data_IF_680970436142
#
_entry.id   IF_680970436142
#
_cell.length_a   1.000
_cell.length_b   1.000
_cell.length_c   1.000
_cell.angle_alpha   90.00
_cell.angle_beta   90.00
_cell.angle_gamma   90.00
#
_symmetry.space_group_name_H-M   'P 1'
#
loop_
_entity.id
_entity.type
_entity.pdbx_description
1 polymer ?
#
# COMPACT_ATOMS: atom_id res chain seq x y z
N UNK A 1 -13.48 6.58 12.08
CA UNK A 1 -12.57 7.03 10.82
C UNK A 1 -10.89 6.18 11.31
N UNK A 2 -10.65 5.62 10.59
CA UNK A 2 -9.68 4.94 10.34
C UNK A 2 -8.20 5.44 9.33
N UNK A 3 -7.51 5.21 9.59
CA UNK A 3 -6.30 5.71 8.85
C UNK A 3 -4.61 4.59 8.42
N UNK A 4 -3.85 5.22 7.47
CA UNK A 4 -2.55 3.97 7.63
C UNK A 4 -1.75 5.28 7.11
N UNK A 5 -0.37 4.77 7.68
CA UNK A 5 0.59 5.98 7.54
C UNK A 5 1.50 5.86 6.15
N UNK A 6 1.77 7.03 5.53
CA UNK A 6 2.66 7.03 4.50
C UNK A 6 4.03 7.61 4.66
N UNK A 7 5.42 7.30 3.89
CA UNK A 7 6.35 7.62 4.43
C UNK A 7 7.39 6.93 4.91
N UNK A 8 8.44 7.36 4.72
CA UNK A 8 10.11 6.69 5.46
C UNK A 8 10.38 7.40 6.55
N UNK A 9 10.61 6.63 7.40
CA UNK A 9 10.78 7.28 9.13
C UNK A 9 13.03 7.65 8.73
N UNK A 10 13.51 8.17 8.79
CA UNK A 10 14.95 8.32 8.72
C UNK A 10 15.47 8.38 9.82
N UNK A 11 15.19 8.46 11.11
CA UNK A 11 15.43 8.34 12.41
C UNK A 11 14.14 7.72 13.72
N UNK A 12 14.32 6.75 14.04
CA UNK A 12 13.38 6.27 14.42
C UNK A 12 13.52 6.58 16.29
N UNK A 13 14.75 6.96 16.34
CA UNK A 13 15.23 6.94 18.03
C UNK A 13 15.46 8.72 18.31
N UNK A 14 15.81 9.56 17.63
CA UNK A 14 15.45 11.05 17.87
C UNK A 14 13.94 11.48 17.90
N UNK A 15 13.86 12.67 18.77
CA UNK A 15 12.90 13.55 18.66
C UNK A 15 13.66 14.87 18.03
N UNK A 16 12.81 15.44 17.21
CA UNK A 16 10.96 15.03 16.59
C UNK A 16 11.57 14.25 15.59
N UNK A 17 10.48 13.23 15.27
CA UNK A 17 10.31 12.11 14.32
C UNK A 17 10.29 12.66 12.76
N UNK A 18 11.33 12.10 11.93
CA UNK A 18 11.59 12.65 10.75
C UNK A 18 10.94 12.09 9.72
N UNK A 19 9.78 12.24 8.97
CA UNK A 19 8.71 11.22 8.00
C UNK A 19 9.45 12.21 6.84
N UNK A 20 9.74 11.36 5.73
CA UNK A 20 10.25 11.33 4.08
C UNK A 20 9.42 10.94 3.29
N UNK A 21 9.00 11.57 2.49
CA UNK A 21 7.58 11.06 1.12
C UNK A 21 8.18 11.98 -0.15
N UNK A 22 8.15 11.33 -0.88
CA UNK A 22 8.00 11.87 -2.68
C UNK A 22 9.44 13.49 -2.38
N UNK A 23 10.92 12.86 -1.95
CA UNK A 23 12.01 13.59 -1.45
C UNK A 23 11.34 15.06 -0.68
N UNK A 24 10.12 15.38 0.29
CA UNK A 24 10.50 16.22 0.96
C UNK A 24 10.29 15.43 2.67
N UNK A 25 11.27 15.86 3.26
CA UNK A 25 10.84 15.56 4.82
C UNK A 25 10.27 16.29 5.73
N UNK A 26 9.58 15.99 6.23
CA UNK A 26 8.61 16.79 7.59
C UNK A 26 8.94 16.20 9.06
N UNK A 27 9.57 17.09 9.59
CA UNK A 27 9.39 16.59 11.41
C UNK A 27 8.22 16.99 11.96
N UNK A 28 7.64 15.65 12.56
CA UNK A 28 6.52 15.48 13.69
C UNK A 28 6.75 15.63 14.71
N UNK A 29 5.80 16.19 15.71
CA UNK A 29 6.53 16.15 17.19
C UNK A 29 4.92 15.72 17.42
N UNK A 30 5.15 15.61 19.00
CA UNK A 30 3.87 15.28 20.24
C UNK A 30 2.98 14.57 19.31
N UNK A 31 1.39 14.58 19.02
CA UNK A 31 0.51 13.98 18.59
C UNK A 31 0.28 13.03 17.36
N UNK A 32 0.74 14.00 15.87
CA UNK A 32 1.16 14.02 14.86
C UNK A 32 2.29 12.49 14.91
N UNK A 33 3.34 12.57 15.60
CA UNK A 33 4.50 11.58 15.52
C UNK A 33 3.95 10.20 16.07
N UNK A 34 3.13 10.55 17.23
CA UNK A 34 2.39 9.45 18.01
C UNK A 34 1.23 8.52 17.03
N UNK A 35 0.43 9.52 16.27
CA UNK A 35 -0.34 8.91 15.04
C UNK A 35 0.33 8.14 14.26
N UNK A 36 1.14 8.50 13.54
CA UNK A 36 2.09 8.30 12.38
C UNK A 36 2.71 7.47 12.97
N UNK A 37 3.56 7.04 13.98
CA UNK A 37 4.00 5.61 14.23
C UNK A 37 2.61 4.62 14.14
N UNK A 38 1.70 5.14 15.12
CA UNK A 38 0.55 3.56 15.37
C UNK A 38 0.19 3.36 14.02
N UNK A 39 -0.14 4.39 12.89
CA UNK A 39 -0.74 4.13 12.00
C UNK A 39 0.03 3.07 10.39
N UNK A 40 2.04 3.21 11.11
CA UNK A 40 3.17 3.06 10.10
C UNK A 40 2.74 1.44 9.65
N UNK A 41 2.29 0.81 9.95
CA UNK A 41 2.45 -0.65 10.16
C UNK A 41 1.12 -1.21 9.89
N UNK A 42 -0.07 -0.89 10.31
CA UNK A 42 -1.32 -0.78 10.02
C UNK A 42 -2.02 -0.16 9.85
N UNK A 43 -3.57 -0.93 9.91
CA UNK A 43 -4.72 0.30 10.14
C UNK A 43 -4.50 0.68 11.21
N UNK A 44 -4.79 2.10 12.01
CA UNK A 44 -5.07 2.53 12.95
C UNK A 44 -6.52 3.22 12.90
N UNK A 45 -7.41 3.08 13.81
CA UNK A 45 -8.36 4.41 14.70
C UNK A 45 -8.27 5.26 15.12
N UNK A 46 -8.91 6.52 15.43
CA UNK A 46 -8.99 7.96 16.11
C UNK A 46 -10.04 7.64 16.92
N UNK A 47 -9.29 8.12 18.08
CA UNK A 47 -10.52 7.37 19.26
C UNK A 47 -11.44 9.21 19.49
N UNK A 48 -10.19 10.50 19.46
CA UNK A 48 -10.60 11.57 20.06
C UNK A 48 -10.83 12.58 18.49
N UNK A 49 -11.48 13.41 19.33
CA UNK A 49 -11.40 14.36 18.04
C UNK A 49 -10.14 15.34 17.78
N UNK A 50 -9.47 15.87 18.60
CA UNK A 50 -7.99 15.97 18.62
C UNK A 50 -7.05 15.08 17.76
N UNK A 51 -7.18 14.10 17.79
CA UNK A 51 -6.71 12.78 16.71
C UNK A 51 -7.29 12.97 15.67
N UNK A 52 -8.49 13.41 14.94
CA UNK A 52 -9.13 13.51 13.63
C UNK A 52 -8.51 14.83 13.74
N UNK A 53 -8.48 15.82 13.98
CA UNK A 53 -7.83 16.98 13.45
C UNK A 53 -5.96 16.62 13.27
N UNK A 54 -5.65 16.26 14.32
CA UNK A 54 -3.90 15.82 13.92
C UNK A 54 -3.64 14.99 12.68
N UNK A 55 -4.45 14.30 12.21
CA UNK A 55 -4.29 13.16 11.10
C UNK A 55 -5.44 13.55 9.69
N UNK A 56 -6.37 15.12 9.81
CA UNK A 56 -6.27 15.85 8.60
C UNK A 56 -4.98 16.27 8.48
N UNK A 57 -4.72 16.84 9.29
CA UNK A 57 -3.24 17.62 8.91
C UNK A 57 -2.02 16.80 8.81
N UNK A 58 -1.92 15.50 8.93
CA UNK A 58 -0.94 14.18 8.48
C UNK A 58 -1.24 14.31 6.82
N UNK A 59 -2.31 14.31 6.40
CA UNK A 59 -3.15 13.85 4.87
C UNK A 59 -3.01 14.98 4.13
N UNK A 60 -3.16 15.96 4.80
CA UNK A 60 -2.77 17.31 4.25
C UNK A 60 -1.73 17.32 3.65
N UNK A 61 -0.76 16.90 4.49
CA UNK A 61 1.05 16.68 3.90
C UNK A 61 1.47 15.77 3.44
N UNK A 62 0.11 14.79 2.83
CA UNK A 62 0.47 13.46 2.12
C UNK A 62 1.26 12.74 3.07
N UNK A 63 1.12 12.43 4.58
CA UNK A 63 1.81 11.08 5.22
C UNK A 63 0.57 10.33 5.93
N UNK A 64 -0.62 10.41 5.68
CA UNK A 64 -1.26 9.76 5.96
C UNK A 64 -2.50 9.35 5.36
N UNK A 65 -3.27 8.44 4.80
CA UNK A 65 -4.61 7.98 3.93
C UNK A 65 -5.24 8.11 5.29
N UNK A 66 -6.84 8.09 5.00
CA UNK A 66 -7.79 8.65 6.29
C UNK A 66 -8.74 8.25 5.43
N UNK A 67 -9.98 6.81 5.91
CA UNK A 67 -10.97 6.76 5.79
C UNK A 67 -12.15 6.81 6.98
N UNK A 68 -13.11 7.03 6.30
CA UNK A 68 -14.63 6.87 7.14
C UNK A 68 -14.65 5.83 8.08
N UNK A 69 -14.44 4.14 7.36
CA UNK A 69 -14.89 3.10 8.31
C UNK A 69 -13.64 2.26 8.15
N UNK A 70 -14.23 0.96 9.02
CA UNK A 70 -13.03 0.00 9.26
C UNK A 70 -13.18 -1.00 8.21
N UNK A 71 -14.18 -0.81 7.50
CA UNK A 71 -14.32 -1.94 6.70
C UNK A 71 -13.13 -2.56 5.72
N UNK A 72 -13.63 -3.53 4.91
CA UNK A 72 -12.56 -4.10 3.89
C UNK A 72 -12.48 -3.12 2.93
N UNK A 73 -13.76 -2.65 2.34
CA UNK A 73 -13.36 -1.63 0.83
C UNK A 73 -12.87 -0.71 1.04
N UNK A 74 -12.90 -0.27 2.72
CA UNK A 74 -12.19 1.51 2.71
C UNK A 74 -11.15 0.97 3.32
N UNK A 75 -10.53 -0.48 3.15
CA UNK A 75 -8.98 -0.75 3.34
C UNK A 75 -8.48 -0.59 1.98
N UNK A 76 -9.28 -1.21 1.30
CA UNK A 76 -8.75 -1.10 -0.18
C UNK A 76 -8.88 0.08 -0.52
N UNK A 77 -9.50 1.12 -0.97
CA UNK A 77 -9.26 2.32 -1.15
C UNK A 77 -8.56 2.86 -1.06
N UNK A 78 -7.90 2.92 0.80
CA UNK A 78 -6.65 4.05 1.42
C UNK A 78 -5.33 2.86 0.88
N UNK A 79 -5.67 1.51 0.34
CA UNK A 79 -4.11 1.25 -0.02
C UNK A 79 -3.89 1.39 -1.69
N UNK A 80 -5.39 1.68 -2.60
CA UNK A 80 -5.21 1.98 -3.84
C UNK A 80 -4.93 3.20 -3.95
N UNK A 81 -5.37 4.02 -2.91
CA UNK A 81 -4.20 5.54 -2.47
C UNK A 81 -3.10 5.66 -2.60
N UNK A 82 -2.35 4.79 -2.33
CA UNK A 82 -0.64 4.59 -1.52
C UNK A 82 -0.05 3.82 -3.08
N UNK A 83 1.24 4.09 -2.49
CA UNK A 83 2.29 3.55 -3.37
C UNK A 83 3.20 2.54 -2.62
N UNK A 84 2.63 1.17 -3.32
CA UNK A 84 3.82 0.45 -2.82
C UNK A 84 5.35 0.37 -3.05
N UNK A 85 6.04 0.10 -2.04
CA UNK A 85 7.44 -0.07 -2.03
C UNK A 85 7.72 -0.97 -1.18
N UNK A 86 8.14 -1.95 -2.19
CA UNK A 86 9.02 -3.02 -1.39
C UNK A 86 10.19 -3.01 -0.79
N UNK A 87 10.89 -3.47 0.77
CA UNK A 87 11.50 -3.24 0.95
C UNK A 87 12.98 -4.44 0.96
N UNK A 88 14.06 -3.92 1.10
CA UNK A 88 15.35 -4.70 0.28
C UNK A 88 15.40 -6.24 2.02
N UNK A 89 14.19 -6.41 2.94
CA UNK A 89 14.59 -7.29 3.70
C UNK A 89 14.84 -8.46 3.12
N UNK A 90 15.02 -9.76 3.85
CA UNK A 90 15.09 -11.07 3.86
C UNK A 90 13.74 -11.42 3.62
N UNK A 91 13.34 -12.66 3.19
CA UNK A 91 11.68 -12.93 2.79
C UNK A 91 11.66 -14.53 3.47
N UNK A 92 11.41 -13.93 4.68
CA UNK A 92 11.60 -14.91 6.07
C UNK A 92 9.84 -15.30 5.92
N UNK A 93 9.02 -16.22 6.34
CA UNK A 93 8.37 -16.87 7.29
C UNK A 93 6.87 -16.26 6.63
N UNK A 94 7.29 -16.08 5.16
CA UNK A 94 5.78 -15.52 4.61
C UNK A 94 4.99 -16.68 3.73
N UNK A 95 3.65 -16.48 3.94
CA UNK A 95 3.04 -17.14 3.10
C UNK A 95 2.87 -17.48 1.50
N UNK A 96 2.12 -18.54 1.08
CA UNK A 96 2.55 -18.53 -0.95
C UNK A 96 2.22 -17.01 -1.12
N UNK A 97 0.90 -16.67 -0.95
CA UNK A 97 0.44 -15.32 -1.35
C UNK A 97 0.48 -14.58 -1.04
N UNK A 98 1.66 -14.07 0.46
CA UNK A 98 2.64 -12.84 0.84
C UNK A 98 3.94 -12.58 -0.57
N UNK A 99 4.41 -14.63 -0.92
CA UNK A 99 5.45 -14.38 -1.62
C UNK A 99 5.40 -13.92 -2.98
N UNK A 100 3.99 -13.71 -3.47
CA UNK A 100 3.61 -13.81 -4.66
C UNK A 100 3.78 -12.65 -4.52
N UNK A 101 2.67 -11.23 -4.03
CA UNK A 101 2.88 -10.44 -4.16
C UNK A 101 3.67 -9.83 -3.55
N UNK A 102 4.69 -10.19 -3.07
CA UNK A 102 6.11 -9.36 -2.97
C UNK A 102 6.79 -9.71 -4.67
N UNK A 103 6.85 -10.67 -4.82
CA UNK A 103 7.45 -11.31 -6.05
C UNK A 103 7.01 -10.15 -7.30
N UNK A 104 5.60 -9.74 -7.53
CA UNK A 104 5.14 -8.99 -8.31
C UNK A 104 5.77 -7.56 -7.90
N UNK A 105 5.99 -7.45 -6.78
CA UNK A 105 6.27 -5.73 -6.54
C UNK A 105 7.74 -5.56 -6.60
N UNK A 106 8.50 -6.54 -6.33
CA UNK A 106 9.84 -6.55 -6.30
C UNK A 106 10.31 -6.82 -8.01
N UNK A 107 9.33 -7.23 -8.63
CA UNK A 107 10.09 -7.73 -9.96
C UNK A 107 9.37 -7.79 -11.39
N UNK A 108 8.56 -6.97 -11.05
CA UNK A 108 7.96 -6.46 -12.17
C UNK A 108 8.44 -5.09 -12.93
N UNK A 109 8.37 -5.47 -14.27
CA UNK A 109 9.00 -4.42 -14.73
C UNK A 109 8.48 -3.06 -14.52
N UNK A 110 7.29 -2.77 -13.93
CA UNK A 110 6.61 -1.64 -13.42
C UNK A 110 6.24 -1.40 -12.22
N UNK A 111 6.26 -0.37 -11.64
CA UNK A 111 5.07 -0.12 -10.73
C UNK A 111 3.71 -0.56 -10.04
N UNK A 112 3.40 -2.15 -9.78
CA UNK A 112 2.19 -2.57 -9.41
C UNK A 112 1.64 -1.80 -8.35
N UNK A 113 -0.07 -1.27 -9.22
CA UNK A 113 -0.85 -1.08 -7.75
C UNK A 113 -1.83 -2.19 -6.88
N UNK A 114 -2.34 -1.72 -6.13
CA UNK A 114 -3.31 -2.77 -5.63
C UNK A 114 -4.49 -3.62 -6.35
N UNK A 115 -4.72 -2.77 -7.48
CA UNK A 115 -6.01 -2.95 -8.47
C UNK A 115 -5.18 -3.85 -9.06
N UNK A 116 -3.99 -3.77 -9.90
CA UNK A 116 -3.52 -4.72 -10.59
C UNK A 116 -2.98 -5.88 -9.93
N UNK A 117 -2.60 -6.04 -8.72
CA UNK A 117 -2.93 -7.23 -7.61
C UNK A 117 -3.63 -7.93 -7.58
N UNK A 118 -4.88 -7.80 -7.52
CA UNK A 118 -5.83 -8.22 -7.42
C UNK A 118 -6.47 -8.75 -8.42
N UNK A 119 -5.97 -7.53 -9.64
CA UNK A 119 -6.65 -8.50 -11.13
C UNK A 119 -5.52 -9.82 -11.51
N UNK A 120 -4.61 -9.73 -11.27
CA UNK A 120 -3.69 -10.71 -11.35
C UNK A 120 -4.02 -12.23 -10.98
N UNK A 121 -4.21 -11.97 -9.76
CA UNK A 121 -4.53 -12.64 -8.78
C UNK A 121 -5.97 -13.36 -9.23
N UNK A 122 -7.39 -12.66 -9.31
CA UNK A 122 -8.40 -12.91 -10.08
C UNK A 122 -8.27 -13.97 -10.96
N UNK A 123 -7.22 -14.03 -11.86
CA UNK A 123 -7.43 -13.96 -13.13
C UNK A 123 -6.30 -15.65 -13.11
N UNK A 124 -5.39 -16.02 -11.58
CA UNK A 124 -4.76 -16.68 -11.49
C UNK A 124 -3.29 -16.59 -12.39
N UNK A 125 -2.94 -15.44 -12.67
CA UNK A 125 -1.71 -14.71 -13.54
C UNK A 125 -0.54 -14.80 -12.60
N UNK A 126 0.31 -15.78 -12.91
CA UNK A 126 1.45 -16.03 -12.05
C UNK A 126 2.65 -15.60 -12.45
N UNK A 127 3.49 -14.86 -11.30
CA UNK A 127 5.00 -14.16 -11.59
C UNK A 127 5.69 -15.18 -12.25
N UNK A 128 5.37 -15.46 -13.83
CA UNK A 128 6.24 -15.71 -14.24
C UNK A 128 7.59 -14.78 -14.88
N UNK A 129 8.52 -16.22 -15.70
CA UNK A 129 9.72 -15.42 -16.30
C UNK A 129 9.50 -14.87 -17.73
N UNK A 130 7.82 -14.92 -17.97
CA UNK A 130 7.95 -13.82 -19.29
C UNK A 130 6.79 -12.41 -18.82
N UNK A 131 6.42 -12.15 -17.44
CA UNK A 131 5.61 -11.10 -17.23
C UNK A 131 6.88 -10.18 -15.91
N UNK A 132 7.57 -11.02 -16.06
CA UNK A 132 8.94 -10.52 -14.44
C UNK A 132 10.07 -9.45 -15.62
N UNK A 133 10.57 -8.58 -14.96
CA UNK A 133 11.49 -7.63 -15.30
C UNK A 133 10.93 -6.47 -16.09
N UNK A 134 12.14 -5.80 -16.32
CA UNK A 134 11.95 -4.57 -17.20
C UNK A 134 11.37 -5.01 -19.21
N UNK A 135 11.93 -5.91 -19.33
CA UNK A 135 11.69 -6.25 -20.70
C UNK A 135 10.45 -6.35 -20.98
N UNK A 136 10.02 -7.20 -20.09
CA UNK A 136 8.83 -8.08 -20.82
C UNK A 136 7.37 -7.09 -20.00
N UNK A 137 7.65 -5.90 -19.99
CA UNK A 137 6.83 -4.76 -19.20
C UNK A 137 5.68 -5.05 -20.22
N UNK A 138 5.45 -4.73 -21.11
CA UNK A 138 4.70 -4.77 -22.39
C UNK A 138 3.74 -5.72 -22.12
N UNK A 139 4.26 -7.15 -22.18
CA UNK A 139 3.28 -8.18 -21.50
C UNK A 139 2.78 -8.42 -20.76
N UNK A 140 2.97 -7.53 -19.47
CA UNK A 140 2.50 -7.49 -18.15
C UNK A 140 1.89 -6.92 -18.31
N UNK A 141 1.97 -5.74 -18.97
CA UNK A 141 0.53 -4.38 -19.30
C UNK A 141 -0.65 -5.12 -20.14
N UNK A 142 -0.03 -5.88 -21.27
CA UNK A 142 -1.35 -6.16 -21.68
C UNK A 142 -2.12 -7.72 -21.32
N UNK A 143 -1.50 -8.26 -19.90
CA UNK A 143 -2.09 -9.31 -19.28
C UNK A 143 -3.04 -9.03 -18.11
N UNK A 144 -3.15 -7.57 -18.27
CA UNK A 144 -3.75 -6.67 -17.15
C UNK A 144 -4.83 -5.87 -17.44
N UNK A 145 -4.52 -5.14 -19.03
CA UNK A 145 -5.30 -4.20 -19.57
C UNK A 145 -5.70 -4.26 -20.60
N UNK A 146 -7.25 -4.01 -21.04
CA UNK A 146 -7.81 -4.21 -22.27
C UNK A 146 -8.55 -3.42 -22.21
N UNK A 147 -9.58 -3.19 -23.42
CA UNK A 147 -10.10 -2.23 -23.81
C UNK A 147 -11.26 -2.33 -22.73
N UNK A 148 -11.39 -2.72 -21.82
CA UNK A 148 -12.92 -3.00 -20.98
C UNK A 148 -12.31 -2.30 -20.03
N UNK A 149 -11.06 -2.08 -19.44
CA UNK A 149 -10.58 -1.91 -18.49
C UNK A 149 -9.57 -0.68 -18.48
N UNK A 150 -9.16 -0.40 -19.05
CA UNK A 150 -7.96 0.63 -19.42
C UNK A 150 -7.94 1.93 -19.11
N UNK A 151 -9.45 2.18 -19.02
CA UNK A 151 -9.99 3.53 -18.64
C UNK A 151 -9.62 4.10 -17.25
N UNK A 152 -9.24 5.07 -16.81
CA UNK A 152 -8.89 5.92 -15.71
C UNK A 152 -10.02 5.56 -14.60
N UNK A 153 -9.17 4.77 -13.57
CA UNK A 153 -9.85 4.32 -12.55
C UNK A 153 -10.86 3.21 -12.71
N UNK A 154 -10.70 2.36 -13.72
CA UNK A 154 -12.07 1.65 -14.19
C UNK A 154 -11.22 0.13 -13.42
N UNK A 155 -9.95 -0.26 -13.64
CA UNK A 155 -9.74 -1.50 -13.29
C UNK A 155 -9.71 -1.37 -11.39
N UNK A 156 -9.21 -0.23 -11.08
CA UNK A 156 -9.81 0.03 -9.60
C UNK A 156 -11.22 0.11 -8.90
N UNK A 157 -12.23 0.33 -9.72
CA UNK A 157 -13.73 0.03 -9.71
C UNK A 157 -13.66 -1.39 -9.51
N UNK A 158 -13.41 -1.62 -11.24
CA UNK A 158 -13.97 -3.64 -11.42
C UNK A 158 -13.52 -4.57 -9.99
N UNK A 159 -11.84 -4.18 -9.55
CA UNK A 159 -11.43 -4.67 -8.44
C UNK A 159 -11.80 -4.12 -6.82
N UNK A 160 -13.18 -4.03 -7.13
CA UNK A 160 -13.61 -3.29 -5.46
C UNK A 160 -14.33 -4.80 -5.64
N UNK A 161 -15.14 -5.28 -6.16
CA UNK A 161 -16.32 -6.65 -6.26
C UNK A 161 -15.70 -7.56 -6.24
N UNK A 162 -13.82 -7.66 -6.73
CA UNK A 162 -13.32 -9.07 -6.97
C UNK A 162 -13.10 -9.85 -5.29
N UNK A 163 -13.92 -10.90 -5.47
CA UNK A 163 -13.86 -12.25 -4.60
C UNK A 163 -12.07 -12.07 -3.10
N UNK A 164 -11.12 -12.28 -4.36
CA UNK A 164 -10.26 -12.31 -3.93
C UNK A 164 -9.66 -10.81 -2.65
N UNK A 165 -10.09 -9.97 -2.77
CA UNK A 165 -10.03 -8.16 -3.03
C UNK A 165 -9.06 -8.47 -1.57
N UNK A 166 -10.05 -9.44 -0.53
CA UNK A 166 -10.20 -8.56 1.05
C UNK A 166 -8.67 -9.72 1.65
N UNK A 167 -8.17 -10.99 0.82
CA UNK A 167 -7.08 -11.62 0.63
C UNK A 167 -6.40 -10.51 0.26
N UNK A 168 -5.99 -10.32 -0.34
CA UNK A 168 -5.11 -9.35 -1.05
C UNK A 168 -4.44 -8.67 -0.14
N UNK A 169 -5.74 -7.24 0.25
CA UNK A 169 -5.56 -6.23 1.33
C UNK A 169 -5.05 -6.99 2.38
N UNK A 170 -5.52 -8.14 3.12
CA UNK A 170 -4.80 -8.59 4.26
C UNK A 170 -3.78 -9.50 4.11
N UNK A 171 -3.42 -9.70 2.80
CA UNK A 171 -1.44 -10.15 2.91
C UNK A 171 -0.94 -9.06 2.34
N UNK A 172 -1.21 -7.97 2.33
CA UNK A 172 -0.18 -6.73 1.94
C UNK A 172 -0.77 -5.63 3.35
N UNK A 173 -1.17 -6.05 4.26
CA UNK A 173 -1.38 -5.58 5.35
C UNK A 173 -0.44 -6.31 6.53
N UNK A 174 -0.02 -7.58 6.33
CA UNK A 174 0.70 -8.47 6.94
C UNK A 174 1.91 -7.85 6.17
N UNK A 175 2.32 -7.85 5.10
CA UNK A 175 3.67 -7.68 4.08
C UNK A 175 4.18 -6.29 4.93
N UNK A 176 3.20 -5.91 5.14
CA UNK A 176 3.45 -4.20 5.55
C UNK A 176 3.94 -4.19 7.20
N UNK A 177 3.67 -4.98 8.38
CA UNK A 177 3.45 -5.19 9.52
C UNK A 177 4.78 -6.26 9.40
N UNK A 178 5.42 -6.62 8.94
CA UNK A 178 6.49 -8.20 8.54
C UNK A 178 7.89 -6.74 8.36
N UNK A 179 7.33 -5.25 7.93
CA UNK A 179 8.23 -4.19 7.39
C UNK A 179 8.99 -4.39 5.71
N UNK A 180 8.20 -5.78 5.24
CA UNK A 180 8.20 -5.93 3.88
C UNK A 180 7.93 -4.89 3.06
N UNK A 181 6.96 -3.91 3.20
CA UNK A 181 6.57 -2.71 2.59
C UNK A 181 6.65 -1.52 3.63
N UNK A 182 6.81 -0.36 2.11
CA UNK A 182 6.23 1.00 2.86
C UNK A 182 5.35 1.21 2.03
N UNK A 183 4.72 1.94 2.79
CA UNK A 183 3.27 2.98 1.69
C UNK A 183 3.75 4.20 1.36
N UNK A 184 3.68 4.76 0.22
CA UNK A 184 4.25 6.15 -0.43
C UNK A 184 3.24 6.76 -0.63
#
# INVERSE_FOLDING_TARGET
MIYISKGISKSSLRKPLKVTRCGKTVQLSGLQAELWRKGRYEFASAQTKAEELALKNLSRAGLAEIQQESTHIFRYYALTSCVLCPTQRLNLGLSAGERELLCWLKKAGLRVTVAELIYLRSREIRPTRKLLRARNRQALVESIYNPFNISDNLLEQQMESAECRDRVVTDLISLLKRKKLVLL
#
